data_IF_189410317004
#
_entry.id   IF_189410317004
#
_cell.length_a   1.000
_cell.length_b   1.000
_cell.length_c   1.000
_cell.angle_alpha   90.00
_cell.angle_beta   90.00
_cell.angle_gamma   90.00
#
_symmetry.space_group_name_H-M   'P 1'
#
loop_
_entity.id
_entity.type
_entity.pdbx_description
1 polymer ?
#
# COMPACT_ATOMS: atom_id res chain seq x y z
N UNK A 1 1.47 -41.36 6.92
CA UNK A 1 0.86 -40.52 6.16
C UNK A 1 0.74 -39.33 5.73
N UNK A 2 0.91 -39.38 4.48
CA UNK A 2 1.01 -37.50 3.53
C UNK A 2 -0.34 -37.53 3.24
N UNK A 3 -0.51 -35.97 3.60
CA UNK A 3 -2.16 -35.54 3.59
C UNK A 3 -1.73 -34.85 2.09
N UNK A 4 -2.54 -35.74 0.99
CA UNK A 4 -3.46 -35.38 -0.19
C UNK A 4 -3.51 -33.79 -0.50
N UNK A 5 -2.89 -33.20 -1.51
CA UNK A 5 -3.31 -31.44 -1.81
C UNK A 5 -4.71 -31.97 -2.96
N UNK A 6 -5.61 -31.19 -1.89
CA UNK A 6 -6.72 -31.01 -3.15
C UNK A 6 -6.39 -30.53 -4.18
N UNK A 7 -6.72 -30.81 -5.54
CA UNK A 7 -6.18 -29.98 -6.89
C UNK A 7 -7.35 -29.10 -6.69
N UNK A 8 -8.52 -28.83 -6.28
CA UNK A 8 -9.60 -27.76 -6.45
C UNK A 8 -10.03 -26.62 -5.95
N UNK A 9 -9.02 -26.16 -5.42
CA UNK A 9 -9.20 -24.69 -4.69
C UNK A 9 -8.81 -23.96 -6.36
N UNK A 10 -10.35 -23.29 -6.59
CA UNK A 10 -10.69 -22.67 -7.27
C UNK A 10 -9.98 -21.23 -6.60
N UNK A 11 -9.37 -20.61 -7.38
CA UNK A 11 -8.86 -19.25 -6.49
C UNK A 11 -10.01 -18.73 -6.11
N UNK A 12 -10.34 -18.23 -5.14
CA UNK A 12 -11.87 -17.41 -4.32
C UNK A 12 -11.73 -15.99 -5.33
N UNK A 13 -12.67 -15.51 -5.77
CA UNK A 13 -13.11 -14.20 -6.24
C UNK A 13 -12.16 -13.72 -5.47
N UNK A 14 -11.37 -12.62 -6.19
CA UNK A 14 -10.62 -11.47 -5.56
C UNK A 14 -11.32 -10.20 -5.38
N UNK A 15 -12.25 -9.94 -4.17
CA UNK A 15 -12.92 -8.84 -4.36
C UNK A 15 -11.94 -7.69 -4.09
N UNK A 16 -12.24 -6.78 -5.52
CA UNK A 16 -11.48 -5.63 -5.48
C UNK A 16 -12.75 -4.56 -5.60
N UNK A 17 -12.06 -2.83 -4.93
CA UNK A 17 -13.04 -2.22 -4.10
C UNK A 17 -12.12 -0.90 -4.75
N UNK A 18 -12.96 0.44 -5.26
CA UNK A 18 -12.45 1.61 -5.58
C UNK A 18 -13.02 1.88 -4.87
N UNK A 19 -12.09 3.33 -4.16
CA UNK A 19 -12.90 4.50 -3.04
C UNK A 19 -12.39 5.80 -4.05
N UNK A 20 -13.16 6.61 -3.79
CA UNK A 20 -13.30 8.14 -4.45
C UNK A 20 -13.67 9.08 -4.13
N UNK A 21 -13.00 10.20 -3.36
CA UNK A 21 -13.40 11.33 -2.63
C UNK A 21 -12.59 12.45 -3.61
N UNK A 22 -13.79 13.25 -3.95
CA UNK A 22 -13.81 14.88 -4.54
C UNK A 22 -13.35 16.19 -3.35
N UNK A 23 -12.32 16.59 -3.53
CA UNK A 23 -11.94 17.80 -2.77
C UNK A 23 -11.46 18.90 -3.32
N UNK A 24 -11.64 20.13 -3.08
CA UNK A 24 -11.41 21.18 -3.18
C UNK A 24 -10.48 22.20 -3.18
N UNK A 25 -9.61 21.26 -3.46
CA UNK A 25 -8.21 21.59 -3.36
C UNK A 25 -7.48 21.05 -4.93
N UNK A 26 -6.37 21.60 -5.18
CA UNK A 26 -5.90 21.41 -6.51
C UNK A 26 -4.78 19.86 -6.05
N UNK A 27 -4.75 19.31 -7.32
CA UNK A 27 -4.30 17.90 -7.07
C UNK A 27 -2.69 17.87 -7.02
N UNK A 28 -2.11 18.96 -7.20
CA UNK A 28 -0.47 19.43 -6.34
C UNK A 28 0.00 19.07 -5.08
N UNK A 29 -1.56 19.84 -4.77
CA UNK A 29 -1.59 20.03 -3.04
C UNK A 29 -1.82 18.75 -2.76
N UNK A 30 -2.68 17.75 -2.74
CA UNK A 30 -2.64 16.55 -2.46
C UNK A 30 -1.61 15.73 -2.61
N UNK A 31 -0.85 15.91 -4.00
CA UNK A 31 -0.42 14.58 -4.20
C UNK A 31 0.91 14.99 -3.39
N UNK A 32 1.54 16.16 -2.93
CA UNK A 32 2.25 16.37 -2.12
C UNK A 32 2.43 15.75 -0.36
N UNK A 33 1.06 15.81 -0.49
CA UNK A 33 0.96 14.79 1.16
C UNK A 33 1.05 13.31 0.63
N UNK A 34 0.04 13.16 -0.39
CA UNK A 34 -0.32 11.24 -0.43
C UNK A 34 1.08 10.89 -1.31
N UNK A 35 1.79 11.32 -2.61
CA UNK A 35 2.35 10.71 -2.85
C UNK A 35 3.98 10.28 -2.39
N UNK A 36 4.44 11.09 -1.13
CA UNK A 36 5.37 10.65 -0.90
C UNK A 36 5.42 8.87 0.23
N UNK A 37 5.40 7.85 -0.78
CA UNK A 37 5.30 6.35 -0.13
C UNK A 37 5.41 6.03 1.41
N UNK A 38 6.53 7.03 1.49
CA UNK A 38 6.81 6.79 3.08
C UNK A 38 5.88 7.37 4.35
N UNK A 39 4.33 8.22 3.70
CA UNK A 39 4.56 9.28 4.59
C UNK A 39 2.99 8.93 4.84
N UNK A 40 2.84 7.81 5.07
CA UNK A 40 1.51 6.81 5.47
C UNK A 40 1.10 6.77 6.85
N UNK A 41 2.21 7.39 7.92
CA UNK A 41 1.91 7.90 9.01
C UNK A 41 1.76 8.84 9.09
N UNK A 42 2.04 10.34 8.37
CA UNK A 42 1.48 11.29 8.43
C UNK A 42 0.37 11.94 8.19
N UNK A 43 -0.45 10.97 7.27
CA UNK A 43 -1.87 11.24 7.31
C UNK A 43 -2.87 10.39 7.55
N UNK A 44 -2.01 9.23 7.56
CA UNK A 44 -3.76 8.05 7.76
C UNK A 44 -3.61 7.66 9.11
N UNK A 45 -4.31 7.61 9.80
CA UNK A 45 -5.16 7.96 11.52
C UNK A 45 -4.46 6.16 11.92
N UNK A 46 -4.71 4.90 10.99
CA UNK A 46 -4.32 3.63 11.24
C UNK A 46 -2.58 3.22 11.33
N UNK A 47 -1.94 3.98 10.73
CA UNK A 47 -0.97 3.89 10.79
C UNK A 47 0.07 4.95 11.96
N UNK A 48 0.67 4.04 12.89
CA UNK A 48 1.81 4.67 13.71
C UNK A 48 3.42 5.01 13.29
N UNK A 49 3.49 4.08 12.41
CA UNK A 49 5.20 4.36 11.88
C UNK A 49 5.50 3.96 10.06
N UNK A 50 5.94 4.22 9.79
CA UNK A 50 6.06 3.84 8.15
C UNK A 50 7.67 4.03 8.16
N UNK A 51 8.16 2.77 7.59
CA UNK A 51 10.11 3.12 7.30
C UNK A 51 10.59 2.19 6.37
N UNK A 52 11.00 2.67 5.44
CA UNK A 52 11.34 2.41 4.03
C UNK A 52 13.24 1.67 4.01
N UNK A 53 12.94 0.41 3.22
CA UNK A 53 14.41 -0.21 3.29
C UNK A 53 14.44 -0.23 1.95
N UNK A 54 16.17 -0.76 0.97
CA UNK A 54 15.82 -0.89 -0.26
C UNK A 54 15.84 -2.52 -0.54
N UNK A 55 15.52 -3.29 -1.09
CA UNK A 55 15.34 -4.88 -1.58
C UNK A 55 15.14 -4.90 -2.96
N UNK A 56 16.17 -5.88 -3.24
CA UNK A 56 16.42 -6.62 -4.62
C UNK A 56 16.03 -5.21 -5.47
N UNK A 57 16.79 -4.14 -5.30
CA UNK A 57 16.48 -3.13 -6.30
C UNK A 57 15.28 -1.91 -6.34
N UNK A 58 14.04 -2.39 -5.29
CA UNK A 58 12.95 -1.69 -4.76
C UNK A 58 12.94 -1.03 -3.39
N UNK A 59 12.11 -0.18 -3.66
CA UNK A 59 11.65 0.45 -1.84
C UNK A 59 10.59 -1.01 -1.71
N UNK A 60 10.91 -1.14 -0.16
CA UNK A 60 9.71 -1.66 0.46
C UNK A 60 9.58 -0.60 1.73
N UNK A 61 8.63 -0.89 2.14
CA UNK A 61 7.67 0.08 3.48
C UNK A 61 7.29 -1.45 4.46
N UNK A 62 7.87 -0.96 5.78
CA UNK A 62 6.89 -2.04 6.74
C UNK A 62 6.40 -0.49 7.27
N UNK A 63 4.73 -0.21 7.52
CA UNK A 63 3.64 0.00 8.30
C UNK A 63 3.17 -0.48 9.62
N UNK A 64 3.45 -0.27 10.41
CA UNK A 64 3.12 -0.41 11.63
C UNK A 64 1.89 0.32 12.28
N UNK A 65 0.67 -0.27 12.71
CA UNK A 65 -0.53 -0.03 12.51
C UNK A 65 -0.92 0.54 14.08
N UNK A 66 -1.79 0.64 14.02
CA UNK A 66 -2.36 1.33 16.07
C UNK A 66 -2.88 -0.01 16.34
N UNK A 67 -3.34 -1.30 15.89
CA UNK A 67 -3.96 -2.28 16.67
C UNK A 67 -2.50 -3.13 16.70
N UNK A 68 -1.48 -2.82 16.61
CA UNK A 68 -0.35 -3.52 16.53
C UNK A 68 -0.10 -4.60 15.35
N UNK A 69 -0.58 -4.78 14.06
CA UNK A 69 -0.54 -5.52 12.91
C UNK A 69 0.73 -4.49 12.44
N UNK A 70 1.37 -5.39 11.97
CA UNK A 70 2.85 -4.83 10.52
C UNK A 70 2.11 -4.93 9.23
N UNK A 71 1.93 -4.54 8.16
CA UNK A 71 1.96 -4.49 6.61
C UNK A 71 3.37 -4.44 6.33
N UNK A 72 3.72 -5.74 5.37
CA UNK A 72 4.99 -5.28 4.59
C UNK A 72 4.69 -4.98 2.88
N UNK A 73 4.62 -3.60 2.53
CA UNK A 73 4.76 -3.75 0.42
C UNK A 73 6.05 -3.32 0.21
N UNK A 74 5.65 -3.50 -1.19
CA UNK A 74 6.87 -3.22 -2.07
C UNK A 74 6.49 -2.19 -3.29
N UNK A 75 6.96 -1.16 -3.29
CA UNK A 75 6.61 -0.10 -4.98
C UNK A 75 7.04 -0.71 -5.73
N UNK A 76 6.00 -1.01 -6.43
CA UNK A 76 6.33 -1.52 -8.47
C UNK A 76 6.24 -0.53 -8.85
N UNK A 77 5.34 0.48 -8.88
CA UNK A 77 5.86 1.35 -9.98
C UNK A 77 5.66 2.83 -9.53
N UNK A 78 6.16 4.02 -9.88
CA UNK A 78 6.15 5.13 -9.68
C UNK A 78 5.76 5.99 -10.54
N UNK A 79 4.74 7.07 -10.87
CA UNK A 79 4.42 8.40 -11.78
C UNK A 79 4.56 9.35 -11.10
N UNK A 80 4.88 10.11 -11.46
CA UNK A 80 4.64 11.68 -10.45
C UNK A 80 3.92 12.40 -11.57
N UNK A 81 4.09 12.25 -12.86
CA UNK A 81 3.05 13.46 -13.90
C UNK A 81 1.96 12.28 -13.62
N UNK A 82 1.45 11.20 -13.88
CA UNK A 82 0.31 10.71 -13.53
C UNK A 82 -0.02 10.60 -11.87
N UNK A 83 0.52 10.87 -11.61
CA UNK A 83 0.51 11.10 -9.63
C UNK A 83 -0.19 9.99 -9.23
N UNK A 84 0.47 8.53 -9.64
CA UNK A 84 0.23 6.81 -9.15
C UNK A 84 1.24 6.34 -9.08
N UNK A 85 1.22 5.76 -7.83
CA UNK A 85 2.04 4.63 -7.45
C UNK A 85 1.79 3.61 -7.28
N UNK A 86 1.56 1.77 -7.61
CA UNK A 86 1.54 0.69 -6.91
C UNK A 86 2.35 -0.15 -6.48
#
# INVERSE_FOLDING_TARGET
MRPTRNPNRKGGDMTQVNVSQNLKVPADAVWRVIGNFNALAEWHPAVVKSETREEDGATVRTLTLAGGGQIVERLEARDDKDRSYT
#
